data_IF_201555862325
#
_entry.id   IF_201555862325
#
_cell.length_a   1.000
_cell.length_b   1.000
_cell.length_c   1.000
_cell.angle_alpha   90.00
_cell.angle_beta   90.00
_cell.angle_gamma   90.00
#
_symmetry.space_group_name_H-M   'P 1'
#
loop_
_entity.id
_entity.type
_entity.pdbx_description
1 polymer ?
#
# COMPACT_ATOMS: atom_id res chain seq x y z
N UNK A 1 -16.32 -11.78 -2.24
CA UNK A 1 -14.64 -11.28 -2.81
C UNK A 1 -13.97 -11.68 -1.31
N UNK A 2 -13.70 -12.27 -1.29
CA UNK A 2 -12.98 -12.97 -0.18
C UNK A 2 -11.21 -12.28 0.51
N UNK A 3 -11.36 -11.60 1.17
CA UNK A 3 -10.17 -10.42 1.84
C UNK A 3 -8.97 -11.46 2.42
N UNK A 4 -7.75 -11.26 1.85
CA UNK A 4 -6.65 -12.45 2.08
C UNK A 4 -7.14 -12.24 3.99
N UNK A 5 -6.73 -13.47 4.93
CA UNK A 5 -6.95 -13.62 5.53
C UNK A 5 -5.72 -12.99 6.50
N UNK A 6 -5.86 -12.25 7.74
CA UNK A 6 -4.67 -11.10 8.49
C UNK A 6 -4.39 -9.81 7.19
N UNK A 7 -5.16 -9.95 6.86
CA UNK A 7 -4.44 -8.75 5.94
C UNK A 7 -5.63 -7.47 6.47
N UNK A 8 -6.59 -7.66 7.64
CA UNK A 8 -7.29 -6.35 8.30
C UNK A 8 -7.28 -6.68 9.80
N UNK A 9 -7.78 -5.52 10.31
CA UNK A 9 -8.31 -5.48 11.60
C UNK A 9 -9.80 -5.56 11.38
N UNK A 10 -10.32 -6.51 12.25
CA UNK A 10 -12.07 -6.44 12.31
C UNK A 10 -12.13 -5.80 13.55
N UNK A 11 -12.91 -5.00 13.22
CA UNK A 11 -13.69 -3.66 14.29
C UNK A 11 -14.30 -5.16 15.59
N UNK A 12 -15.47 -6.11 15.05
CA UNK A 12 -15.99 -7.00 15.90
C UNK A 12 -14.77 -7.67 16.55
N UNK A 13 -13.77 -8.33 16.16
CA UNK A 13 -13.05 -9.09 16.94
C UNK A 13 -12.60 -8.45 18.63
N UNK A 14 -13.00 -7.08 18.33
CA UNK A 14 -12.61 -6.65 19.86
C UNK A 14 -14.20 -6.19 20.94
N UNK A 15 -13.63 -5.98 22.33
CA UNK A 15 -15.11 -6.33 22.95
C UNK A 15 -15.80 -4.71 23.40
N UNK A 16 -14.70 -3.86 22.85
CA UNK A 16 -14.59 -2.34 22.87
C UNK A 16 -13.33 -1.58 22.28
N UNK A 17 -14.14 0.04 21.55
CA UNK A 17 -13.58 0.29 21.08
C UNK A 17 -12.25 0.92 22.01
N UNK A 18 -11.88 0.85 23.19
CA UNK A 18 -10.70 0.80 23.97
C UNK A 18 -9.87 -0.17 23.71
N UNK A 19 -10.22 -1.42 23.57
CA UNK A 19 -9.64 -2.81 23.65
C UNK A 19 -8.69 -2.76 21.97
N UNK A 20 -9.78 -2.23 21.37
CA UNK A 20 -9.20 -1.94 19.50
C UNK A 20 -8.07 -0.62 19.94
N UNK A 21 -8.59 0.41 20.77
CA UNK A 21 -7.62 1.75 20.57
C UNK A 21 -6.24 1.37 21.52
N UNK A 22 -5.88 -0.20 22.25
CA UNK A 22 -4.81 -0.32 22.83
C UNK A 22 -4.08 -1.64 22.00
N UNK A 23 -4.50 -2.21 21.28
CA UNK A 23 -4.17 -2.98 20.11
C UNK A 23 -3.22 -1.85 19.00
N UNK A 24 -4.08 -0.89 18.74
CA UNK A 24 -3.37 0.00 17.69
C UNK A 24 -2.00 0.69 18.25
N UNK A 25 -1.80 0.89 19.42
CA UNK A 25 -1.32 1.54 19.85
C UNK A 25 -0.08 0.59 20.48
N UNK A 26 -0.30 -0.59 20.48
CA UNK A 26 0.57 -1.80 20.38
C UNK A 26 1.52 -2.17 19.11
N UNK A 27 0.65 -2.05 17.83
CA UNK A 27 1.10 -2.62 16.76
C UNK A 27 1.80 -1.05 16.26
N UNK A 28 1.88 -0.12 16.77
CA UNK A 28 2.17 1.12 16.58
C UNK A 28 3.75 1.09 17.08
N UNK A 29 4.22 0.09 17.94
CA UNK A 29 5.45 0.20 18.50
C UNK A 29 6.14 -1.22 18.22
N UNK A 30 5.54 -1.66 17.92
CA UNK A 30 5.88 -3.48 17.14
C UNK A 30 5.58 -4.03 15.63
N UNK A 31 6.72 -3.42 15.27
CA UNK A 31 7.22 -3.03 13.29
C UNK A 31 6.94 -4.53 13.10
N UNK A 32 7.38 -5.51 14.26
CA UNK A 32 7.19 -7.21 13.51
C UNK A 32 5.90 -7.56 13.88
N UNK A 33 4.86 -7.46 14.74
CA UNK A 33 3.77 -7.48 14.89
C UNK A 33 2.64 -6.68 13.51
N UNK A 34 3.10 -5.16 13.45
CA UNK A 34 2.52 -4.72 12.13
C UNK A 34 2.32 -5.06 10.79
N UNK A 35 3.72 -5.85 10.48
CA UNK A 35 3.93 -6.09 9.50
C UNK A 35 3.21 -7.15 9.35
N UNK A 36 3.12 -8.20 10.13
CA UNK A 36 2.42 -9.56 9.84
C UNK A 36 0.91 -9.13 9.04
N UNK A 37 0.13 -7.96 8.76
CA UNK A 37 -0.46 -7.17 8.32
C UNK A 37 -0.42 -7.38 7.13
N UNK A 38 0.46 -7.14 6.37
CA UNK A 38 1.40 -7.50 5.38
C UNK A 38 1.56 -8.58 4.55
N UNK A 39 1.75 -9.22 4.84
CA UNK A 39 2.29 -10.57 5.01
C UNK A 39 1.57 -11.60 3.72
N UNK A 40 -0.01 -11.21 3.03
CA UNK A 40 -0.75 -11.71 2.13
C UNK A 40 0.03 -11.04 1.11
N UNK A 41 0.59 -9.67 0.84
CA UNK A 41 1.33 -9.17 -0.25
C UNK A 41 2.00 -10.31 -1.01
N UNK A 42 3.19 -11.09 -0.14
CA UNK A 42 3.56 -12.38 -0.52
C UNK A 42 3.08 -12.93 -1.28
N UNK A 43 2.14 -13.21 -1.34
CA UNK A 43 1.21 -14.29 -2.25
C UNK A 43 0.11 -13.60 -3.53
N UNK A 44 -0.15 -12.67 -3.60
CA UNK A 44 -1.56 -11.39 -3.79
C UNK A 44 -0.63 -11.00 -4.34
N UNK A 45 0.80 -11.28 -5.64
CA UNK A 45 1.50 -10.66 -6.01
C UNK A 45 0.48 -9.90 -6.98
N UNK A 46 0.49 -8.70 -7.88
CA UNK A 46 -0.15 -8.43 -8.78
C UNK A 46 0.55 -9.15 -10.11
N UNK A 47 -0.46 -9.74 -11.56
CA UNK A 47 -0.20 -10.20 -12.12
C UNK A 47 1.21 -9.76 -13.07
N UNK A 48 1.98 -10.59 -13.43
CA UNK A 48 3.23 -10.56 -14.19
C UNK A 48 3.19 -9.07 -15.12
N UNK A 49 1.97 -9.18 -15.53
CA UNK A 49 1.19 -8.00 -16.61
C UNK A 49 1.06 -6.77 -15.93
N UNK A 50 0.48 -6.95 -14.84
CA UNK A 50 0.40 -5.01 -14.04
C UNK A 50 1.77 -4.82 -13.95
N UNK A 51 1.69 -3.35 -14.75
CA UNK A 51 3.08 -2.69 -14.30
C UNK A 51 2.33 -1.23 -13.97
N UNK A 52 2.59 -1.06 -12.92
CA UNK A 52 2.73 0.28 -12.15
C UNK A 52 3.76 0.99 -12.06
N UNK A 53 4.18 1.61 -13.18
CA UNK A 53 5.63 2.37 -13.35
C UNK A 53 5.12 3.84 -13.10
N UNK A 54 4.11 4.45 -13.13
CA UNK A 54 3.94 5.96 -12.66
C UNK A 54 4.87 6.53 -11.49
N UNK A 55 4.67 5.82 -10.16
CA UNK A 55 5.14 6.30 -8.79
C UNK A 55 6.58 5.60 -8.58
N UNK A 56 6.32 4.45 -9.05
CA UNK A 56 7.92 3.89 -9.39
C UNK A 56 9.18 4.42 -9.63
N UNK A 57 8.56 5.20 -11.21
CA UNK A 57 9.25 6.58 -12.12
C UNK A 57 9.31 7.81 -11.07
N UNK A 58 8.44 8.10 -10.58
CA UNK A 58 8.39 9.23 -9.83
C UNK A 58 9.08 9.03 -8.69
N UNK A 59 9.45 8.46 -8.17
CA UNK A 59 10.35 7.91 -6.27
C UNK A 59 11.52 7.95 -7.26
N UNK A 60 12.23 6.91 -8.69
CA UNK A 60 13.38 7.22 -8.82
C UNK A 60 13.92 8.41 -9.50
N UNK A 61 13.14 9.42 -10.11
CA UNK A 61 13.20 10.87 -10.84
C UNK A 61 13.83 11.77 -8.99
N UNK A 62 12.60 11.38 -7.86
CA UNK A 62 12.95 12.12 -6.62
C UNK A 62 14.71 11.55 -6.43
N UNK A 63 14.57 10.53 -6.51
CA UNK A 63 15.99 9.60 -5.98
C UNK A 63 16.89 10.09 -7.17
N UNK A 64 16.86 10.59 -8.17
CA UNK A 64 17.83 10.83 -8.39
C UNK A 64 18.16 12.50 -8.83
N UNK A 65 17.26 13.30 -8.03
CA UNK A 65 17.33 14.41 -7.74
C UNK A 65 16.69 14.81 -9.39
N UNK A 66 15.71 14.95 -10.30
CA UNK A 66 15.62 15.53 -11.09
C UNK A 66 14.21 16.07 -10.38
N UNK A 67 14.79 17.66 -11.08
CA UNK A 67 13.57 18.42 -10.48
C UNK A 67 12.59 18.67 -11.66
N UNK A 68 11.17 18.40 -11.38
CA UNK A 68 10.13 18.66 -11.95
C UNK A 68 8.80 19.01 -11.38
N UNK A 69 8.02 19.75 -12.21
CA UNK A 69 6.70 20.30 -11.59
C UNK A 69 5.17 18.85 -12.09
N UNK A 70 4.79 18.59 -10.85
CA UNK A 70 3.54 17.51 -10.88
C UNK A 70 2.01 18.50 -10.95
N UNK A 71 1.68 18.82 -11.86
CA UNK A 71 0.51 19.75 -11.71
C UNK A 71 -0.64 19.69 -10.73
N UNK A 72 -0.93 17.53 -11.48
CA UNK A 72 -1.48 17.00 -11.12
C UNK A 72 -1.44 15.59 -10.58
N UNK A 73 -1.37 15.33 -9.06
CA UNK A 73 -0.46 13.89 -9.13
C UNK A 73 -1.30 12.84 -9.05
N UNK A 74 -2.80 13.10 -8.84
CA UNK A 74 -3.68 12.36 -9.13
C UNK A 74 -3.85 11.80 -10.53
N UNK A 75 -3.86 12.82 -11.68
CA UNK A 75 -4.15 12.54 -13.15
C UNK A 75 -2.34 11.94 -13.92
N UNK A 76 -1.48 12.22 -12.52
CA UNK A 76 -0.17 11.74 -13.23
C UNK A 76 -0.17 10.08 -13.29
N UNK A 77 -0.57 9.77 -11.84
CA UNK A 77 -0.85 8.17 -11.33
C UNK A 77 -1.61 7.59 -12.21
N UNK A 78 -2.95 8.11 -12.72
CA UNK A 78 -3.90 6.98 -13.21
C UNK A 78 -3.73 7.07 -14.66
N UNK A 79 -2.80 8.44 -15.36
CA UNK A 79 -2.29 8.50 -16.90
C UNK A 79 -1.11 7.07 -17.28
N UNK A 80 -0.03 7.20 -15.92
CA UNK A 80 1.38 6.28 -15.89
C UNK A 80 1.19 5.10 -15.36
N UNK A 81 -0.33 4.46 -14.77
CA UNK A 81 -0.86 3.59 -14.49
C UNK A 81 -0.77 2.87 -15.55
N UNK A 82 -1.04 2.47 -16.68
CA UNK A 82 -1.01 1.91 -18.27
C UNK A 82 0.24 1.84 -19.20
N UNK A 83 0.65 1.14 -19.12
CA UNK A 83 1.84 0.70 -20.73
C UNK A 83 0.76 1.17 -21.56
N UNK A 84 0.45 1.89 -22.03
CA UNK A 84 0.11 1.84 -23.69
C UNK A 84 0.14 0.36 -24.35
N UNK A 85 -0.36 -0.56 -24.46
CA UNK A 85 -0.11 -1.38 -25.43
C UNK A 85 -0.13 -0.64 -26.80
N UNK A 86 1.16 -0.36 -27.00
CA UNK A 86 1.36 -0.42 -28.58
C UNK A 86 2.24 -1.63 -29.12
#
# INVERSE_FOLDING_TARGET
TDVPSGSFIALDDFKSTKELGDYLNFLRKNDTAYLKYFEWTKHYRLPSSYKSDALCKLCGDIYREERFVVEDIVQYYFKGQCSDSS
#
